data_IF_077049505183
#
_entry.id   IF_077049505183
#
_cell.length_a   1.000
_cell.length_b   1.000
_cell.length_c   1.000
_cell.angle_alpha   90.00
_cell.angle_beta   90.00
_cell.angle_gamma   90.00
#
_symmetry.space_group_name_H-M   'P 1'
#
loop_
_entity.id
_entity.type
_entity.pdbx_description
1 polymer ?
#
# COMPACT_ATOMS: atom_id res chain seq x y z
N UNK A 1 16.59 -32.54 4.07
CA UNK A 1 15.12 -32.96 3.18
C UNK A 1 14.23 -31.87 3.79
N UNK A 2 13.74 -31.13 2.84
CA UNK A 2 12.86 -29.83 3.12
C UNK A 2 11.23 -31.14 3.00
N UNK A 3 10.83 -31.03 4.08
CA UNK A 3 9.69 -31.13 4.96
C UNK A 3 8.86 -30.47 3.82
N UNK A 4 7.97 -30.79 3.17
CA UNK A 4 6.91 -30.39 2.07
C UNK A 4 5.91 -31.70 2.21
N UNK A 5 5.03 -31.25 3.60
CA UNK A 5 3.90 -31.00 3.83
C UNK A 5 2.98 -30.26 2.32
N UNK A 6 2.24 -30.92 2.11
CA UNK A 6 1.26 -30.31 0.79
C UNK A 6 0.25 -29.08 1.53
N UNK A 7 1.02 -27.80 2.26
CA UNK A 7 0.03 -26.94 2.62
C UNK A 7 -1.09 -26.79 1.80
N UNK A 8 -2.79 -27.25 1.84
CA UNK A 8 -3.93 -26.02 1.24
C UNK A 8 -3.34 -25.09 1.23
N UNK A 9 -3.15 -24.82 -0.59
CA UNK A 9 -2.98 -23.73 -1.04
C UNK A 9 -2.74 -22.49 -0.13
N UNK A 10 -2.07 -21.95 0.93
CA UNK A 10 -2.35 -20.63 1.68
C UNK A 10 -2.69 -19.54 0.93
N UNK A 11 -3.95 -19.72 1.84
CA UNK A 11 -4.38 -17.76 1.53
C UNK A 11 -3.02 -16.79 1.48
N UNK A 12 -3.10 -16.40 0.20
CA UNK A 12 -2.30 -14.85 0.00
C UNK A 12 -2.08 -13.61 0.88
N UNK A 13 -1.29 -14.08 1.67
CA UNK A 13 -0.82 -13.27 3.24
C UNK A 13 -0.22 -12.09 2.41
N UNK A 14 -0.90 -10.66 3.29
CA UNK A 14 -0.51 -9.61 2.83
C UNK A 14 0.26 -8.95 3.77
N UNK A 15 0.97 -7.39 3.80
CA UNK A 15 1.29 -6.78 4.76
C UNK A 15 -0.13 -5.82 5.62
N UNK A 16 -0.75 -5.76 4.94
CA UNK A 16 -2.46 -5.06 5.03
C UNK A 16 -3.81 -6.11 4.80
N UNK A 17 -4.57 -5.68 6.04
CA UNK A 17 -5.93 -5.83 5.51
C UNK A 17 -6.87 -5.12 4.43
N UNK A 18 -6.21 -3.81 4.06
CA UNK A 18 -6.45 -3.39 2.96
C UNK A 18 -6.05 -3.56 1.29
N UNK A 19 -6.22 -5.15 1.56
CA UNK A 19 -5.88 -5.49 0.08
C UNK A 19 -7.07 -5.09 -0.82
N UNK A 20 -6.85 -5.10 -2.47
CA UNK A 20 -7.94 -4.19 -2.91
C UNK A 20 -8.84 -5.78 -3.42
N UNK A 21 -10.48 -5.66 -3.19
CA UNK A 21 -11.23 -6.74 -3.36
C UNK A 21 -12.30 -6.18 -4.49
N UNK A 22 -12.10 -7.27 -5.43
CA UNK A 22 -13.31 -6.67 -6.71
C UNK A 22 -14.31 -7.68 -6.47
N UNK A 23 -15.78 -6.75 -6.19
CA UNK A 23 -17.00 -7.35 -5.82
C UNK A 23 -17.10 -8.38 -7.05
N UNK A 24 -18.14 -8.94 -7.39
CA UNK A 24 -19.56 -9.27 -8.26
C UNK A 24 -19.36 -9.05 -9.87
N UNK A 25 -19.82 -7.74 -9.62
CA UNK A 25 -20.03 -6.23 -10.51
C UNK A 25 -18.43 -6.25 -12.02
N UNK A 26 -18.65 -5.59 -12.89
CA UNK A 26 -18.05 -5.51 -13.90
C UNK A 26 -17.27 -4.14 -13.45
N UNK A 27 -15.73 -4.23 -13.16
CA UNK A 27 -14.92 -3.47 -12.96
C UNK A 27 -14.66 -2.13 -13.46
N UNK A 28 -15.01 -1.15 -13.78
CA UNK A 28 -14.52 -0.03 -13.99
C UNK A 28 -13.79 1.02 -13.33
N UNK A 29 -12.60 1.15 -14.62
CA UNK A 29 -11.45 1.56 -14.05
C UNK A 29 -11.67 3.31 -13.79
N UNK A 30 -12.59 4.08 -14.64
CA UNK A 30 -13.23 5.88 -14.00
C UNK A 30 -13.66 5.68 -12.96
N UNK A 31 -14.56 4.55 -12.31
CA UNK A 31 -15.13 4.80 -10.76
C UNK A 31 -15.29 3.43 -10.24
N UNK A 32 -13.85 3.28 -9.77
CA UNK A 32 -13.61 1.83 -8.85
C UNK A 32 -13.82 1.69 -7.64
N UNK A 33 -14.30 0.45 -7.25
CA UNK A 33 -15.38 0.42 -6.29
C UNK A 33 -14.09 1.08 -4.89
N UNK A 34 -15.41 1.72 -3.96
CA UNK A 34 -14.52 1.39 -2.33
C UNK A 34 -13.38 1.09 -2.24
N UNK A 35 -13.43 -0.24 -1.96
CA UNK A 35 -13.31 -1.74 -1.62
C UNK A 35 -11.56 -1.70 -2.23
N UNK A 36 -11.52 -0.86 -3.70
CA UNK A 36 -10.31 -1.02 -4.58
C UNK A 36 -9.74 0.61 -4.02
N UNK A 37 -10.28 1.53 -4.36
CA UNK A 37 -9.60 2.81 -3.80
C UNK A 37 -9.07 3.18 -2.27
N UNK A 38 -9.11 2.25 -1.28
CA UNK A 38 -9.08 2.12 -0.15
C UNK A 38 -7.97 1.06 0.27
N UNK A 39 -7.70 0.41 -1.10
CA UNK A 39 -6.26 -0.28 -0.79
C UNK A 39 -4.63 0.60 -1.22
N UNK A 40 -3.81 0.58 -0.94
CA UNK A 40 -2.57 1.26 -1.19
C UNK A 40 -1.78 0.50 -2.43
N UNK A 41 -2.06 -0.55 -2.72
CA UNK A 41 -1.60 -1.22 -4.00
C UNK A 41 -2.50 -0.76 -5.48
N UNK A 42 -3.55 -0.19 -5.17
CA UNK A 42 -4.50 0.79 -6.12
C UNK A 42 -3.51 1.96 -6.62
N UNK A 43 -2.87 2.53 -5.43
CA UNK A 43 -2.64 3.87 -5.35
C UNK A 43 -1.35 3.42 -6.09
N UNK A 44 -0.59 2.41 -5.12
CA UNK A 44 0.61 2.08 -6.28
C UNK A 44 0.94 1.93 -7.93
N UNK A 45 -0.11 1.07 -7.83
CA UNK A 45 -0.24 1.12 -9.63
C UNK A 45 -1.04 2.38 -10.09
N UNK A 46 -1.53 3.03 -9.85
CA UNK A 46 -2.17 4.68 -10.22
C UNK A 46 -0.79 5.71 -10.74
N UNK A 47 0.16 5.22 -9.53
CA UNK A 47 1.32 6.31 -9.23
C UNK A 47 2.53 6.07 -10.52
N UNK A 48 2.48 4.19 -10.27
CA UNK A 48 3.42 3.68 -11.14
C UNK A 48 3.05 4.06 -12.98
N UNK A 49 1.66 4.08 -13.26
CA UNK A 49 1.50 4.30 -14.64
C UNK A 49 1.97 5.84 -15.26
N UNK A 50 1.85 6.91 -14.13
CA UNK A 50 2.52 8.38 -14.22
C UNK A 50 3.55 8.30 -14.13
N UNK A 51 4.77 7.43 -14.34
CA UNK A 51 6.32 7.55 -14.07
C UNK A 51 6.61 7.34 -15.44
N UNK A 52 7.26 8.54 -15.75
CA UNK A 52 7.87 8.39 -17.27
C UNK A 52 9.23 7.58 -17.38
N UNK A 53 10.13 7.82 -16.36
CA UNK A 53 11.27 7.06 -15.85
C UNK A 53 11.13 5.34 -16.29
N UNK A 54 9.70 5.07 -15.92
CA UNK A 54 8.94 3.66 -15.68
C UNK A 54 9.07 3.29 -17.36
N UNK A 55 7.79 4.44 -17.82
CA UNK A 55 7.40 4.18 -19.51
C UNK A 55 8.35 4.25 -20.49
N UNK A 56 9.76 4.99 -19.99
CA UNK A 56 11.03 4.89 -20.90
C UNK A 56 11.85 3.42 -20.71
N UNK A 57 11.71 2.99 -19.45
CA UNK A 57 12.46 1.83 -19.41
C UNK A 57 11.85 0.30 -20.48
N UNK A 58 9.90 0.30 -20.17
CA UNK A 58 9.52 -0.40 -20.87
C UNK A 58 9.36 -0.31 -22.28
N UNK A 59 9.95 0.99 -22.91
CA UNK A 59 9.98 0.99 -24.11
C UNK A 59 11.42 0.59 -24.61
N UNK A 60 12.23 0.15 -23.86
CA UNK A 60 13.72 -0.55 -23.57
C UNK A 60 14.76 1.02 -23.86
N UNK A 61 14.26 2.13 -23.35
CA UNK A 61 14.78 3.16 -23.57
C UNK A 61 15.91 3.61 -22.39
N UNK A 62 17.15 4.21 -22.21
CA UNK A 62 17.85 4.66 -21.04
C UNK A 62 17.01 4.94 -19.65
N UNK A 63 17.45 4.44 -18.90
CA UNK A 63 16.05 4.81 -17.78
C UNK A 63 17.18 4.71 -16.60
N UNK A 64 16.78 5.27 -15.04
CA UNK A 64 17.21 4.49 -13.78
C UNK A 64 16.19 3.78 -13.63
N UNK A 65 15.34 3.08 -13.71
CA UNK A 65 14.13 2.20 -13.10
C UNK A 65 15.34 0.68 -13.11
N UNK A 66 15.29 0.01 -12.39
CA UNK A 66 15.66 -1.30 -12.77
C UNK A 66 14.91 -2.32 -13.18
N UNK A 67 16.03 -2.89 -14.33
CA UNK A 67 14.84 -3.77 -15.25
C UNK A 67 14.12 -5.04 -14.98
N UNK A 68 14.44 -5.84 -13.34
CA UNK A 68 13.56 -6.41 -12.54
C UNK A 68 12.06 -6.03 -12.14
N UNK A 69 12.38 -4.27 -11.95
CA UNK A 69 11.06 -3.65 -12.12
C UNK A 69 10.15 -3.82 -13.21
N UNK A 70 10.68 -3.66 -13.87
CA UNK A 70 9.78 -3.87 -15.50
C UNK A 70 9.45 -5.04 -15.68
N UNK A 71 10.31 -6.37 -15.48
CA UNK A 71 10.20 -7.92 -15.48
C UNK A 71 8.81 -7.60 -15.17
N UNK A 72 8.81 -7.24 -13.55
CA UNK A 72 7.85 -7.79 -12.30
C UNK A 72 6.71 -6.84 -12.79
N UNK A 73 6.52 -5.83 -13.37
CA UNK A 73 5.23 -5.31 -13.10
C UNK A 73 4.42 -4.69 -14.79
N UNK A 74 5.54 -5.58 -15.81
CA UNK A 74 5.46 -5.73 -17.27
C UNK A 74 4.51 -4.01 -17.60
N UNK A 75 3.54 -3.90 -18.23
CA UNK A 75 2.70 -2.55 -19.14
C UNK A 75 1.66 -2.31 -18.56
N UNK A 76 1.96 -1.51 -17.35
CA UNK A 76 0.56 -0.84 -17.03
C UNK A 76 0.11 0.05 -17.11
N UNK A 77 0.78 0.64 -18.49
CA UNK A 77 -0.15 1.35 -19.06
C UNK A 77 -1.01 1.03 -19.76
N UNK A 78 -1.45 0.29 -20.36
CA UNK A 78 -2.00 -0.84 -21.23
C UNK A 78 -3.01 -1.62 -20.83
N UNK A 79 -2.99 -1.55 -18.94
CA UNK A 79 -4.27 -2.78 -18.62
C UNK A 79 -4.73 -1.94 -17.54
N UNK A 80 -6.05 -2.20 -17.10
CA UNK A 80 -6.90 -1.64 -15.80
C UNK A 80 -6.21 -2.80 -14.59
N UNK A 81 -6.53 -1.57 -13.34
CA UNK A 81 -5.95 -2.58 -12.42
C UNK A 81 -6.63 -3.42 -12.31
N UNK A 82 -7.97 -4.31 -12.34
CA UNK A 82 -8.59 -5.44 -11.90
C UNK A 82 -7.77 -6.57 -12.72
N UNK A 83 -7.68 -6.61 -13.64
CA UNK A 83 -6.56 -7.34 -15.10
C UNK A 83 -5.17 -7.42 -13.98
N UNK A 84 -4.53 -6.44 -13.95
CA UNK A 84 -3.02 -6.49 -13.96
C UNK A 84 -2.94 -6.87 -12.11
N UNK A 85 -3.74 -6.48 -11.13
CA UNK A 85 -3.84 -7.10 -9.86
C UNK A 85 -3.53 -8.60 -9.63
N UNK A 86 -4.81 -9.19 -10.74
CA UNK A 86 -5.07 -10.88 -11.09
C UNK A 86 -4.04 -11.89 -11.40
N UNK A 87 -2.77 -10.74 -11.61
CA UNK A 87 -1.54 -11.77 -12.37
C UNK A 87 -0.74 -11.34 -11.25
N UNK A 88 -0.67 -9.85 -11.17
CA UNK A 88 0.61 -9.39 -10.11
C UNK A 88 1.07 -9.68 -8.43
N UNK A 89 -0.48 -9.97 -8.04
CA UNK A 89 -0.85 -9.65 -6.65
C UNK A 89 0.44 -10.53 -6.11
N UNK A 90 1.18 -11.53 -6.40
CA UNK A 90 2.06 -12.31 -5.92
C UNK A 90 3.12 -11.48 -5.35
N UNK A 91 3.60 -10.26 -6.22
CA UNK A 91 4.68 -9.63 -5.79
C UNK A 91 4.29 -8.97 -4.49
N UNK A 92 3.19 -8.81 -4.33
CA UNK A 92 2.80 -7.87 -2.41
C UNK A 92 2.50 -8.74 -1.48
N UNK A 93 2.84 -10.26 -1.50
CA UNK A 93 2.08 -11.18 -0.60
C UNK A 93 3.23 -11.66 0.25
N UNK A 94 3.46 -11.88 1.39
CA UNK A 94 4.16 -12.09 2.50
C UNK A 94 5.00 -13.71 2.29
N UNK A 95 5.79 -13.95 2.21
CA UNK A 95 6.42 -15.32 1.88
C UNK A 95 6.07 -15.92 3.13
N UNK A 96 5.62 -17.17 2.41
CA UNK A 96 4.70 -18.14 3.43
C UNK A 96 5.89 -18.45 4.39
N UNK A 97 5.28 -18.59 5.91
CA UNK A 97 6.20 -18.85 7.34
C UNK A 97 5.97 -20.28 7.03
N UNK A 98 7.52 -20.42 7.66
CA UNK A 98 7.83 -22.17 7.41
C UNK A 98 6.80 -23.09 8.71
N UNK A 99 6.33 -22.22 9.66
CA UNK A 99 5.64 -23.08 10.68
C UNK A 99 4.05 -21.97 10.95
N UNK A 100 3.14 -22.92 11.39
CA UNK A 100 2.01 -22.37 11.90
C UNK A 100 1.25 -23.46 13.02
N UNK A 101 0.47 -22.78 13.46
CA UNK A 101 -0.16 -23.18 14.63
C UNK A 101 -0.63 -24.47 14.63
N UNK A 102 -0.08 -25.59 14.84
CA UNK A 102 -0.56 -27.21 14.96
C UNK A 102 -0.80 -27.76 15.75
N UNK A 103 -1.68 -28.76 16.17
CA UNK A 103 -0.84 -29.95 16.82
C UNK A 103 -0.37 -30.84 16.48
N UNK A 104 1.26 -30.84 16.60
CA UNK A 104 2.08 -31.83 16.39
C UNK A 104 1.47 -33.22 16.72
N UNK A 105 1.28 -34.18 15.39
CA UNK A 105 1.21 -35.55 15.58
C UNK A 105 2.69 -36.42 15.31
N UNK A 106 3.76 -36.08 15.02
CA UNK A 106 4.53 -36.69 14.64
C UNK A 106 5.74 -35.62 14.93
N UNK A 107 6.55 -36.58 15.19
CA UNK A 107 8.10 -36.09 15.66
C UNK A 107 8.77 -34.82 14.54
N UNK A 108 8.16 -35.35 13.21
CA UNK A 108 8.87 -34.45 12.34
C UNK A 108 7.96 -33.04 12.36
N UNK A 109 7.38 -32.80 12.63
CA UNK A 109 6.11 -31.75 12.95
C UNK A 109 6.36 -30.56 14.06
N UNK A 110 7.44 -30.93 15.03
CA UNK A 110 8.11 -30.25 15.80
C UNK A 110 9.44 -29.88 15.26
N UNK A 111 9.32 -28.36 15.92
CA UNK A 111 10.18 -27.21 15.55
C UNK A 111 11.42 -27.50 15.83
N UNK A 112 12.77 -27.64 15.47
CA UNK A 112 14.08 -28.04 16.71
C UNK A 112 13.89 -26.79 17.71
N UNK A 113 14.28 -27.55 18.73
CA UNK A 113 13.89 -27.06 20.26
C UNK A 113 14.52 -25.67 21.19
N UNK A 114 15.74 -25.50 19.81
CA UNK A 114 16.43 -24.37 20.34
C UNK A 114 16.58 -23.33 18.39
N UNK A 115 15.10 -22.91 17.98
CA UNK A 115 14.56 -22.40 17.12
C UNK A 115 14.35 -20.80 17.88
N UNK A 116 14.89 -20.12 16.88
CA UNK A 116 14.53 -18.44 17.09
C UNK A 116 13.44 -18.23 16.89
N UNK A 117 12.54 -18.77 16.09
CA UNK A 117 11.48 -18.27 15.77
C UNK A 117 10.07 -19.03 15.61
N UNK A 118 10.60 -20.05 16.88
CA UNK A 118 9.12 -20.55 17.37
C UNK A 118 9.45 -21.69 18.43
N UNK A 119 8.00 -22.00 19.03
CA UNK A 119 8.69 -22.94 20.33
C UNK A 119 7.68 -23.76 20.35
N UNK A 120 7.85 -25.06 20.77
CA UNK A 120 7.41 -26.49 21.03
C UNK A 120 6.70 -26.19 22.53
N UNK A 121 5.21 -26.02 22.20
CA UNK A 121 4.43 -25.98 23.94
C UNK A 121 3.84 -27.24 23.91
N UNK A 122 3.67 -27.68 25.44
CA UNK A 122 2.71 -28.80 25.25
C UNK A 122 1.59 -28.45 26.75
N UNK A 123 0.30 -29.02 25.94
CA UNK A 123 -0.44 -28.28 26.98
C UNK A 123 -1.25 -29.66 27.69
N UNK A 124 -1.26 -29.63 29.35
CA UNK A 124 -2.18 -30.43 30.05
C UNK A 124 -3.58 -30.31 29.46
N UNK A 125 -4.12 -31.45 29.21
CA UNK A 125 -5.38 -31.42 28.51
C UNK A 125 -6.63 -31.62 30.17
N UNK A 126 -6.07 -32.04 31.53
CA UNK A 126 -6.33 -32.20 32.38
C UNK A 126 -7.03 -30.93 33.08
N UNK A 127 -6.42 -29.82 32.45
CA UNK A 127 -6.68 -28.42 33.03
C UNK A 127 -7.71 -27.60 32.64
N UNK A 128 -8.31 -26.75 33.49
CA UNK A 128 -9.64 -26.08 32.72
C UNK A 128 -8.82 -24.52 31.87
N UNK A 129 -10.08 -25.17 30.87
CA UNK A 129 -10.05 -24.23 29.96
C UNK A 129 -9.36 -22.58 29.89
N UNK A 130 -9.96 -22.03 30.94
CA UNK A 130 -9.54 -20.83 31.57
C UNK A 130 -8.19 -21.08 32.15
N UNK A 131 -7.87 -21.83 32.94
CA UNK A 131 -6.48 -22.04 33.42
C UNK A 131 -5.61 -22.14 32.34
N UNK A 132 -5.84 -22.89 31.41
CA UNK A 132 -4.92 -22.62 29.88
C UNK A 132 -4.56 -22.18 28.93
N UNK A 133 -5.75 -20.99 28.86
CA UNK A 133 -5.80 -20.09 28.52
C UNK A 133 -4.82 -18.91 29.01
N UNK A 134 -5.25 -18.69 30.48
CA UNK A 134 -3.90 -17.91 31.01
C UNK A 134 -2.68 -18.41 31.21
N UNK A 135 -2.39 -19.16 31.15
CA UNK A 135 -0.62 -19.84 31.31
C UNK A 135 -0.39 -19.84 30.04
N UNK A 136 -1.04 -19.97 28.85
CA UNK A 136 -0.30 -19.79 27.64
C UNK A 136 -0.11 -18.50 27.29
N UNK A 137 -1.55 -17.54 27.45
CA UNK A 137 -0.98 -16.04 27.82
C UNK A 137 0.03 -15.27 28.31
N UNK A 138 0.43 -16.06 29.65
CA UNK A 138 2.05 -15.50 30.34
C UNK A 138 2.85 -15.93 29.93
N UNK A 139 3.02 -16.91 29.11
CA UNK A 139 4.15 -17.90 28.34
C UNK A 139 4.65 -16.64 26.82
N UNK A 140 3.29 -16.44 26.52
CA UNK A 140 3.47 -15.88 25.30
C UNK A 140 3.94 -14.12 25.61
N UNK A 141 3.69 -13.98 26.65
CA UNK A 141 4.07 -12.56 26.69
C UNK A 141 5.22 -12.30 27.54
N UNK A 142 5.96 -13.30 28.10
CA UNK A 142 7.39 -13.12 28.09
C UNK A 142 8.61 -13.49 27.06
N UNK A 143 7.91 -14.31 25.90
CA UNK A 143 8.77 -14.95 24.77
C UNK A 143 8.34 -14.28 23.34
N UNK A 144 7.49 -13.62 23.52
CA UNK A 144 6.44 -12.14 22.63
C UNK A 144 6.72 -10.97 22.96
N UNK A 145 7.85 -10.36 22.15
CA UNK A 145 8.04 -8.67 22.69
C UNK A 145 6.26 -8.34 22.32
N UNK A 146 5.81 -6.79 23.03
CA UNK A 146 4.56 -6.52 23.10
C UNK A 146 4.94 -5.55 21.69
N UNK A 147 4.15 -5.46 20.55
CA UNK A 147 4.21 -4.81 19.61
C UNK A 147 3.50 -2.89 20.07
N UNK A 148 4.56 -2.24 19.98
CA UNK A 148 3.61 -0.61 19.80
C UNK A 148 2.16 -0.42 19.43
N UNK A 149 1.55 0.06 19.77
CA UNK A 149 0.14 0.22 18.70
C UNK A 149 0.67 1.33 17.42
N UNK A 150 0.07 0.51 16.69
CA UNK A 150 0.50 1.06 15.51
C UNK A 150 2.26 1.08 14.15
N UNK A 151 2.46 -0.20 15.35
CA UNK A 151 3.54 -0.65 14.08
C UNK A 151 3.57 -1.98 14.35
N UNK A 152 4.15 -2.13 12.58
CA UNK A 152 3.94 -3.93 12.57
C UNK A 152 5.72 -4.64 13.74
N UNK A 153 5.42 -5.82 14.14
CA UNK A 153 6.78 -6.33 14.88
C UNK A 153 7.25 -6.73 13.88
N UNK A 154 7.37 -6.94 12.57
CA UNK A 154 8.44 -7.25 11.72
C UNK A 154 8.01 -6.55 10.47
N UNK A 155 9.23 -5.73 9.77
CA UNK A 155 8.60 -5.58 8.23
C UNK A 155 8.14 -5.94 7.61
N UNK A 156 7.54 -5.96 6.54
CA UNK A 156 7.07 -6.94 5.84
C UNK A 156 8.15 -7.17 4.59
N UNK A 157 8.50 -8.25 4.64
CA UNK A 157 9.12 -9.48 3.34
C UNK A 157 8.81 -9.55 2.39
N UNK A 158 7.59 -9.13 1.76
CA UNK A 158 7.01 -9.17 0.14
C UNK A 158 8.04 -8.77 -1.18
N UNK A 159 8.22 -9.09 -1.87
CA UNK A 159 9.03 -8.53 -2.74
C UNK A 159 9.09 -7.17 -3.11
N UNK A 160 7.46 -6.76 -3.44
CA UNK A 160 7.43 -5.19 -3.33
C UNK A 160 6.59 -5.08 -1.78
N UNK A 161 6.94 -4.28 -0.62
CA UNK A 161 6.37 -3.99 0.70
C UNK A 161 5.90 -2.35 0.48
N UNK A 162 4.53 -2.60 1.37
CA UNK A 162 4.95 -1.28 1.83
C UNK A 162 5.38 -0.55 3.09
N UNK A 163 6.03 0.58 2.70
CA UNK A 163 6.51 1.37 3.95
C UNK A 163 5.40 1.56 4.57
N UNK A 164 6.12 2.32 6.11
CA UNK A 164 5.90 2.40 7.07
C UNK A 164 4.53 3.54 7.80
N UNK A 165 4.29 4.89 6.98
CA UNK A 165 3.16 5.26 7.19
C UNK A 165 3.01 5.59 5.49
N UNK A 166 1.58 5.42 5.39
CA UNK A 166 0.76 5.76 4.47
C UNK A 166 -0.75 6.05 4.85
N UNK A 167 -1.00 6.95 3.63
CA UNK A 167 -2.89 7.28 3.88
C UNK A 167 -3.82 7.56 2.58
N UNK A 168 -4.43 7.02 2.68
CA UNK A 168 -5.28 6.56 0.99
C UNK A 168 -5.73 8.00 0.84
N UNK A 169 -6.27 8.60 1.50
CA UNK A 169 -6.64 10.25 1.63
C UNK A 169 -5.90 10.68 1.21
N UNK A 170 -4.48 10.42 1.36
CA UNK A 170 -2.95 11.12 0.93
C UNK A 170 -2.98 11.01 -0.65
N UNK A 171 -3.05 9.70 -0.73
CA UNK A 171 -2.69 9.49 -1.95
C UNK A 171 -3.69 9.50 -3.52
N UNK A 172 -5.24 9.51 -2.54
CA UNK A 172 -5.69 10.36 -3.50
C UNK A 172 -6.12 11.77 -3.72
N UNK A 173 -5.60 12.96 -2.83
CA UNK A 173 -5.36 13.99 -2.79
C UNK A 173 -4.04 14.47 -3.65
N UNK A 174 -3.08 13.65 -3.77
CA UNK A 174 -1.71 13.75 -4.24
C UNK A 174 -2.25 13.70 -5.76
N UNK A 175 -2.67 12.38 -6.13
CA UNK A 175 -2.73 11.76 -7.68
C UNK A 175 -4.05 12.95 -8.35
N UNK A 176 -4.97 13.32 -7.63
CA UNK A 176 -5.92 14.08 -7.97
C UNK A 176 -5.87 15.60 -8.42
N UNK A 177 -4.58 15.75 -7.77
CA UNK A 177 -3.94 17.39 -7.85
C UNK A 177 -2.83 16.97 -8.76
N UNK A 178 -2.15 16.26 -8.94
CA UNK A 178 -0.79 15.96 -10.05
C UNK A 178 -1.94 15.65 -11.42
N UNK A 179 -2.88 15.07 -11.49
CA UNK A 179 -3.85 14.76 -12.63
C UNK A 179 -4.04 16.32 -13.18
N UNK A 180 -5.01 17.11 -12.70
CA UNK A 180 -5.27 18.23 -12.46
C UNK A 180 -4.68 19.34 -13.14
N UNK A 181 -3.05 19.21 -12.68
CA UNK A 181 -2.28 20.17 -12.90
C UNK A 181 -1.04 19.87 -14.01
N UNK A 182 -1.28 18.18 -14.46
CA UNK A 182 -0.76 18.17 -15.76
C UNK A 182 -2.03 18.13 -16.93
N UNK A 183 -3.73 18.26 -16.85
CA UNK A 183 -4.22 18.34 -17.37
C UNK A 183 -4.45 20.13 -17.60
N UNK A 184 -4.38 20.84 -16.61
CA UNK A 184 -4.11 22.30 -16.91
C UNK A 184 -2.73 22.89 -17.86
N UNK A 185 -1.83 22.19 -18.02
CA UNK A 185 -0.53 22.24 -18.44
C UNK A 185 -0.53 22.05 -19.53
N UNK A 186 -1.17 20.74 -20.16
CA UNK A 186 -1.75 20.33 -21.36
C UNK A 186 -2.52 21.32 -21.92
N UNK A 187 -3.63 21.48 -21.58
CA UNK A 187 -4.43 22.51 -21.71
C UNK A 187 -3.97 24.25 -22.21
N UNK A 188 -2.98 24.95 -21.45
CA UNK A 188 -1.88 25.98 -21.74
C UNK A 188 -1.43 25.65 -23.34
N UNK A 189 -0.63 24.51 -23.44
CA UNK A 189 -0.21 23.87 -24.42
C UNK A 189 -1.33 23.74 -25.64
N UNK A 190 -2.48 24.13 -25.68
CA UNK A 190 -3.16 24.18 -26.24
C UNK A 190 -4.11 25.66 -26.41
N UNK A 191 -3.61 26.52 -25.95
CA UNK A 191 -3.50 27.66 -25.67
C UNK A 191 -4.74 28.30 -24.82
N UNK A 192 -5.71 27.42 -23.95
CA UNK A 192 -6.09 27.81 -23.02
C UNK A 192 -5.49 28.47 -21.65
N UNK A 193 -6.10 28.66 -20.90
CA UNK A 193 -5.77 29.52 -19.71
C UNK A 193 -5.32 28.30 -18.53
N UNK A 194 -3.96 29.07 -17.68
CA UNK A 194 -3.62 28.09 -16.97
C UNK A 194 -4.61 28.17 -15.09
N UNK A 195 -4.69 26.94 -15.07
CA UNK A 195 -5.42 27.03 -13.81
C UNK A 195 -4.22 27.41 -12.72
N UNK A 196 -5.33 28.04 -11.96
CA UNK A 196 -4.54 28.31 -10.55
C UNK A 196 -4.02 27.57 -9.69
N UNK A 197 -3.04 27.36 -8.80
CA UNK A 197 -3.23 26.16 -7.88
C UNK A 197 -4.04 25.70 -6.79
N UNK A 198 -4.75 27.70 -6.31
CA UNK A 198 -6.04 26.95 -5.42
C UNK A 198 -6.90 26.77 -5.63
N UNK A 199 -7.06 26.73 -7.19
CA UNK A 199 -8.37 26.67 -8.02
C UNK A 199 -8.57 24.62 -8.33
N UNK A 200 -6.85 25.00 -8.44
CA UNK A 200 -6.68 23.20 -8.78
C UNK A 200 -7.01 22.35 -7.16
N UNK A 201 -6.84 22.95 -6.24
CA UNK A 201 -6.90 22.59 -4.60
C UNK A 201 -8.86 22.20 -4.38
N UNK A 202 -9.31 23.34 -4.69
CA UNK A 202 -11.00 23.25 -4.78
C UNK A 202 -11.33 22.24 -5.62
N UNK A 203 -11.06 22.30 -7.06
CA UNK A 203 -11.36 21.14 -8.02
C UNK A 203 -10.76 19.45 -7.30
N UNK A 204 -10.20 19.53 -6.95
CA UNK A 204 -9.62 18.16 -6.10
C UNK A 204 -10.03 17.94 -5.22
N UNK A 205 -11.28 18.87 -4.62
CA UNK A 205 -12.09 18.67 -3.70
C UNK A 205 -11.42 18.28 -2.52
N UNK A 206 -10.35 18.88 -2.36
CA UNK A 206 -9.64 18.15 -0.41
C UNK A 206 -10.58 19.10 0.24
N UNK A 207 -10.99 17.61 1.57
CA UNK A 207 -11.52 18.38 2.78
C UNK A 207 -11.33 19.43 3.40
N UNK A 208 -9.96 19.59 3.25
CA UNK A 208 -9.66 21.25 4.21
C UNK A 208 -9.92 22.60 2.92
N UNK A 209 -9.70 22.27 1.90
CA UNK A 209 -9.96 23.29 0.84
C UNK A 209 -11.56 23.77 0.80
N UNK A 210 -12.89 22.87 0.84
CA UNK A 210 -13.96 22.65 0.95
C UNK A 210 -14.54 23.50 2.23
N UNK A 211 -13.65 23.25 3.60
CA UNK A 211 -13.78 24.02 4.58
C UNK A 211 -13.71 25.38 4.73
N UNK A 212 -12.15 25.72 3.65
CA UNK A 212 -11.86 26.52 4.10
C UNK A 212 -12.57 27.62 3.02
N UNK A 213 -13.26 27.27 2.20
CA UNK A 213 -13.95 27.85 1.15
C UNK A 213 -15.61 28.03 1.73
N UNK A 214 -15.58 27.23 2.17
CA UNK A 214 -17.56 26.93 2.54
C UNK A 214 -16.90 27.60 4.24
N UNK A 215 -16.28 28.06 4.96
CA UNK A 215 -16.37 28.94 5.87
C UNK A 215 -17.22 29.86 5.96
N UNK A 216 -18.11 29.95 7.21
CA UNK A 216 -19.05 30.85 7.80
C UNK A 216 -18.27 32.16 8.30
N UNK A 217 -16.72 32.08 8.11
CA UNK A 217 -16.12 32.86 9.37
C UNK A 217 -15.34 34.15 7.98
N UNK A 218 -14.72 35.27 8.63
CA UNK A 218 -14.39 36.43 8.17
C UNK A 218 -12.74 35.96 7.58
N UNK A 219 -12.35 35.21 6.75
CA UNK A 219 -11.21 34.57 6.72
C UNK A 219 -11.15 36.03 5.44
N UNK A 220 -9.76 36.58 5.59
CA UNK A 220 -9.20 36.97 4.50
C UNK A 220 -9.33 36.33 2.97
N UNK A 221 -9.74 36.14 2.08
CA UNK A 221 -9.93 35.59 0.84
C UNK A 221 -8.53 35.56 0.39
N UNK A 222 -7.57 36.56 0.21
CA UNK A 222 -5.89 36.41 0.16
C UNK A 222 -5.56 35.34 0.73
N UNK A 223 -5.55 35.47 2.27
CA UNK A 223 -5.06 34.30 2.88
C UNK A 223 -5.44 32.78 3.17
N UNK A 224 -6.73 32.72 2.69
CA UNK A 224 -7.42 31.44 2.17
C UNK A 224 -6.86 30.81 1.09
N UNK A 225 -6.59 31.44 -0.19
CA UNK A 225 -5.97 31.71 -1.17
C UNK A 225 -4.43 31.41 -1.31
N UNK A 226 -3.53 31.65 -0.51
CA UNK A 226 -2.37 31.18 -0.32
C UNK A 226 -1.89 30.19 0.50
N UNK A 227 -3.01 30.05 1.34
CA UNK A 227 -3.02 28.46 2.09
C UNK A 227 -3.85 27.30 0.75
N UNK A 228 -4.64 27.58 0.37
CA UNK A 228 -4.75 26.69 -0.57
C UNK A 228 -3.83 26.21 -1.76
N UNK A 229 -3.09 27.32 -2.27
CA UNK A 229 -1.77 27.79 -3.41
C UNK A 229 -0.59 26.29 -2.33
N UNK A 230 -0.77 26.68 -1.20
CA UNK A 230 0.36 25.83 -0.46
C UNK A 230 0.49 24.81 -0.27
N UNK A 231 -0.99 23.86 0.12
CA UNK A 231 -1.81 22.79 0.14
C UNK A 231 -1.55 21.99 -1.05
N UNK A 232 -1.87 22.63 -2.27
CA UNK A 232 -1.58 22.47 -3.26
C UNK A 232 -0.33 21.93 -3.76
N UNK A 233 0.58 22.64 -4.33
CA UNK A 233 1.64 22.42 -3.94
C UNK A 233 2.50 21.74 -3.67
N UNK A 234 2.53 21.45 -1.97
CA UNK A 234 2.68 20.07 -1.01
C UNK A 234 2.37 18.53 -1.62
N UNK A 235 0.73 18.68 -2.17
CA UNK A 235 0.59 17.21 -2.56
C UNK A 235 0.55 17.20 -4.15
N UNK A 236 1.22 17.97 -4.76
CA UNK A 236 1.95 17.88 -5.91
C UNK A 236 2.90 17.23 -6.09
N UNK A 237 4.09 17.99 -5.29
CA UNK A 237 5.61 17.49 -4.23
C UNK A 237 5.08 16.02 -4.31
N UNK A 238 4.28 15.48 -3.32
CA UNK A 238 4.11 14.43 -2.46
C UNK A 238 3.35 13.53 -3.52
N UNK A 239 3.07 14.01 -4.62
CA UNK A 239 2.57 13.01 -5.96
C UNK A 239 3.95 12.62 -6.40
N UNK A 240 4.67 13.79 -6.49
CA UNK A 240 6.02 13.55 -7.48
C UNK A 240 6.94 12.05 -6.52
N UNK A 241 6.99 12.40 -5.52
CA UNK A 241 7.35 11.37 -4.46
C UNK A 241 6.95 9.85 -4.47
N UNK A 242 5.91 9.71 -4.57
CA UNK A 242 4.88 8.80 -4.28
C UNK A 242 5.31 7.89 -6.22
N UNK A 243 5.17 8.82 -6.98
CA UNK A 243 5.70 8.62 -8.59
C UNK A 243 6.57 7.71 -8.75
N UNK A 244 7.76 8.54 -7.96
CA UNK A 244 8.95 8.17 -7.85
C UNK A 244 9.51 6.50 -7.25
N UNK A 245 8.98 6.54 -5.97
CA UNK A 245 8.58 5.57 -4.83
C UNK A 245 7.74 4.30 -5.79
N UNK A 246 6.84 4.93 -6.69
CA UNK A 246 6.08 3.81 -7.23
C UNK A 246 7.15 2.73 -8.63
N UNK A 247 7.83 3.08 -8.76
CA UNK A 247 9.20 1.98 -9.92
C UNK A 247 9.98 1.82 -8.93
N UNK A 248 9.64 1.76 -7.85
CA UNK A 248 10.76 0.97 -7.06
C UNK A 248 10.21 -0.43 -6.30
N UNK A 249 11.20 -1.27 -5.09
CA UNK A 249 10.56 -2.49 -4.55
C UNK A 249 9.69 -1.80 -2.79
N UNK A 250 9.67 -0.42 -2.90
CA UNK A 250 8.88 0.13 -1.57
C UNK A 250 8.31 1.65 -1.92
N UNK A 251 7.27 1.20 -1.50
CA UNK A 251 6.40 2.18 -1.66
C UNK A 251 5.28 2.66 -0.26
N UNK A 252 4.53 3.77 -0.19
CA UNK A 252 4.66 4.89 -0.96
C UNK A 252 5.98 5.87 -0.30
N UNK A 253 7.19 5.42 0.33
CA UNK A 253 8.77 5.58 1.06
C UNK A 253 9.30 4.81 1.74
N UNK A 254 10.65 4.61 1.92
CA UNK A 254 11.56 3.82 2.29
C UNK A 254 11.49 3.79 4.05
N UNK A 255 11.66 2.37 4.17
CA UNK A 255 11.66 1.53 5.32
C UNK A 255 12.92 2.22 6.36
N UNK A 256 13.18 3.39 6.27
CA UNK A 256 14.65 3.66 6.85
C UNK A 256 14.86 3.84 8.73
#
# INVERSE_FOLDING_TARGET
MPISTKKAKSSRSFATRKYPVFGTGVFNEKNPPKTVTSSPFYWWFKFLQLNEEYSKAVRKQKTKVSKQVVEDFGRVDKTDFKSWWKTHNHLFTEPETDYSLIIARKNEELAPFDSKDVINLVVPLHWTNVGIKRRVSQLIDKLVPKTPKGQPLRPSDAPYRLGRKWSIIAFQAAYNIYMLKKQSDLGVSQGKKKIPWADIALMANLPIAVRMNQGKHSYDKIAVRNALTAIAIRHFDRAGDFINAAATNEFPSKIN
#
